data_IF_569664910887
#
_entry.id   IF_569664910887
#
_cell.length_a   1.000
_cell.length_b   1.000
_cell.length_c   1.000
_cell.angle_alpha   90.00
_cell.angle_beta   90.00
_cell.angle_gamma   90.00
#
_symmetry.space_group_name_H-M   'P 1'
#
loop_
_entity.id
_entity.type
_entity.pdbx_description
1 polymer ?
#
# COMPACT_ATOMS: atom_id res chain seq x y z
N UNK A 1 2.26 58.99 -21.86
CA UNK A 1 2.61 57.43 -22.83
C UNK A 1 3.01 56.46 -21.61
N UNK A 2 2.80 55.79 -20.32
CA UNK A 2 3.92 55.17 -19.88
C UNK A 2 3.71 53.38 -20.55
N UNK A 3 4.37 52.72 -20.47
CA UNK A 3 4.93 51.51 -21.15
C UNK A 3 4.17 50.43 -19.98
N UNK A 4 3.02 49.76 -20.26
CA UNK A 4 3.22 48.47 -18.69
C UNK A 4 4.03 47.71 -18.50
N UNK A 5 4.22 47.43 -16.92
CA UNK A 5 4.94 45.83 -16.11
C UNK A 5 3.90 44.94 -16.00
N UNK A 6 2.92 43.96 -16.28
CA UNK A 6 2.63 43.44 -15.95
C UNK A 6 3.03 42.93 -14.48
N UNK A 7 2.27 42.80 -13.30
CA UNK A 7 2.22 42.26 -11.55
C UNK A 7 1.76 41.08 -11.98
N UNK A 8 2.23 40.19 -11.66
CA UNK A 8 1.82 38.99 -11.02
C UNK A 8 0.66 38.67 -9.85
N UNK A 9 -0.47 37.78 -9.92
CA UNK A 9 -1.30 38.27 -8.65
C UNK A 9 -1.20 37.35 -7.33
N UNK A 10 0.02 36.64 -7.19
CA UNK A 10 0.31 35.71 -6.50
C UNK A 10 1.58 36.02 -5.20
N UNK A 11 1.40 36.82 -4.99
CA UNK A 11 2.36 37.16 -3.60
C UNK A 11 1.46 36.97 -1.96
N UNK A 12 2.07 36.12 -1.36
CA UNK A 12 0.61 35.95 -0.31
C UNK A 12 1.86 36.51 0.99
N UNK A 13 0.98 37.33 1.67
CA UNK A 13 2.42 37.71 2.59
C UNK A 13 2.13 36.59 3.73
N UNK A 14 3.84 36.96 4.26
CA UNK A 14 4.17 36.18 5.69
C UNK A 14 3.44 37.24 6.75
N UNK A 15 2.61 36.19 7.42
CA UNK A 15 2.63 36.89 9.20
C UNK A 15 0.96 36.28 9.35
N UNK A 16 1.07 34.89 9.87
CA UNK A 16 -0.10 34.58 10.79
C UNK A 16 0.65 34.11 11.65
N UNK A 17 -0.30 35.16 13.10
CA UNK A 17 0.06 35.02 13.83
C UNK A 17 0.03 34.18 14.79
N UNK A 18 0.82 33.61 16.23
CA UNK A 18 1.00 32.99 17.03
C UNK A 18 -0.48 32.95 17.73
N UNK A 19 -0.76 31.62 18.16
CA UNK A 19 -2.01 31.35 18.73
C UNK A 19 -1.44 31.56 20.37
N UNK A 20 -3.03 32.30 20.87
CA UNK A 20 -2.81 32.94 21.82
C UNK A 20 -3.54 32.43 23.33
N UNK A 21 -3.31 30.71 23.01
CA UNK A 21 -4.30 29.94 23.84
C UNK A 21 -3.27 28.61 24.21
N UNK A 22 -2.68 28.17 25.61
CA UNK A 22 -2.30 27.43 25.64
C UNK A 22 -2.87 26.23 25.33
N UNK A 23 -2.79 25.14 24.24
CA UNK A 23 -3.69 23.86 24.25
C UNK A 23 -4.03 23.52 25.15
N UNK A 24 -5.50 23.82 25.13
CA UNK A 24 -6.42 22.65 26.20
C UNK A 24 -6.27 21.31 26.32
N UNK A 25 -5.81 20.16 27.19
CA UNK A 25 -5.42 19.09 27.71
C UNK A 25 -6.12 17.97 26.30
N UNK A 26 -6.78 18.26 25.85
CA UNK A 26 -7.58 17.30 24.33
C UNK A 26 -6.37 17.62 23.65
N UNK A 27 -5.94 18.88 22.98
CA UNK A 27 -4.70 18.93 22.18
C UNK A 27 -3.63 18.72 22.24
N UNK A 28 -2.94 18.88 23.75
CA UNK A 28 -2.07 18.08 24.56
C UNK A 28 -1.83 16.84 24.48
N UNK A 29 -2.89 16.01 24.13
CA UNK A 29 -3.26 14.61 24.41
C UNK A 29 -2.78 14.23 22.61
N UNK A 30 -3.37 15.18 22.06
CA UNK A 30 -3.11 14.68 20.29
C UNK A 30 -2.02 14.96 19.80
N UNK A 31 -1.05 15.42 20.61
CA UNK A 31 0.13 16.03 20.61
C UNK A 31 1.24 15.28 20.89
N UNK A 32 0.95 14.41 22.14
CA UNK A 32 1.34 13.58 23.23
C UNK A 32 1.62 12.51 22.31
N UNK A 33 0.03 11.80 21.91
CA UNK A 33 -0.08 10.44 20.88
C UNK A 33 0.83 10.42 19.62
N UNK A 34 1.20 11.85 19.30
CA UNK A 34 2.16 11.79 18.27
C UNK A 34 3.42 11.24 18.40
N UNK A 35 3.95 10.98 19.81
CA UNK A 35 5.30 10.33 19.96
C UNK A 35 5.22 8.78 20.04
N UNK A 36 5.15 8.27 18.86
CA UNK A 36 5.23 6.78 18.64
C UNK A 36 4.37 5.55 18.54
N UNK A 37 3.48 4.97 18.12
CA UNK A 37 3.51 4.11 17.76
C UNK A 37 3.65 3.71 16.18
N UNK A 38 4.15 2.65 15.80
CA UNK A 38 3.81 2.51 14.31
C UNK A 38 2.56 2.66 13.73
N UNK A 39 2.31 3.34 12.93
CA UNK A 39 1.10 3.83 12.74
C UNK A 39 0.69 2.41 11.29
N UNK A 40 0.08 1.16 11.92
CA UNK A 40 -0.83 0.61 10.94
C UNK A 40 -1.84 1.54 10.64
N UNK A 41 -1.50 2.25 9.43
CA UNK A 41 -2.62 3.42 8.71
C UNK A 41 -3.66 2.11 8.24
N UNK A 42 -4.56 1.33 8.48
CA UNK A 42 -5.20 0.41 7.36
C UNK A 42 -6.49 1.34 6.70
N UNK A 43 -6.08 1.51 5.63
CA UNK A 43 -7.03 1.62 5.06
C UNK A 43 -7.63 0.95 3.72
N UNK A 44 -8.65 0.88 3.24
CA UNK A 44 -9.39 0.06 2.52
C UNK A 44 -10.30 0.68 1.32
N UNK A 45 -10.14 0.67 -0.29
CA UNK A 45 -10.73 1.37 -0.86
C UNK A 45 -11.52 0.42 -1.98
N UNK A 46 -12.77 0.75 -2.03
CA UNK A 46 -13.31 0.28 -3.12
C UNK A 46 -13.04 0.44 -4.62
N UNK A 47 -12.88 -0.52 -5.15
CA UNK A 47 -12.43 -0.58 -6.78
C UNK A 47 -13.71 -1.20 -7.47
N UNK A 48 -14.20 -0.35 -8.27
CA UNK A 48 -14.93 -0.34 -9.66
C UNK A 48 -14.85 -1.82 -10.26
N UNK A 49 -15.35 -2.98 -10.26
CA UNK A 49 -15.32 -3.98 -11.10
C UNK A 49 -14.74 -4.00 -12.60
N UNK A 50 -14.42 -2.98 -13.05
CA UNK A 50 -13.85 -3.12 -14.45
C UNK A 50 -12.40 -3.15 -14.44
N UNK A 51 -11.90 -3.08 -13.42
CA UNK A 51 -10.08 -3.79 -13.57
C UNK A 51 -10.16 -5.20 -13.67
N UNK A 52 -9.67 -5.49 -14.85
CA UNK A 52 -9.26 -7.50 -14.74
C UNK A 52 -7.74 -7.29 -14.71
N UNK A 53 -7.85 -8.49 -13.71
CA UNK A 53 -5.99 -8.62 -13.78
C UNK A 53 -6.31 -10.21 -14.17
N UNK A 54 -5.58 -10.64 -15.30
CA UNK A 54 -4.96 -12.23 -15.50
C UNK A 54 -3.76 -12.07 -15.41
N UNK A 55 -2.75 -11.77 -15.24
CA UNK A 55 -1.17 -11.69 -14.74
C UNK A 55 -0.89 -10.87 -13.87
N UNK A 56 0.59 -11.91 -13.45
CA UNK A 56 1.25 -9.93 -12.50
C UNK A 56 1.48 -9.25 -12.80
N UNK A 57 1.42 -8.96 -14.54
CA UNK A 57 1.77 -8.21 -15.35
C UNK A 57 0.45 -6.71 -15.13
N UNK A 58 -0.62 -7.50 -14.95
CA UNK A 58 -1.66 -6.47 -15.36
C UNK A 58 -1.73 -6.10 -13.43
N UNK A 59 -1.69 -6.75 -13.00
CA UNK A 59 -1.54 -6.29 -11.18
C UNK A 59 -0.57 -5.43 -10.94
N UNK A 60 0.82 -5.31 -11.40
CA UNK A 60 1.57 -4.66 -11.94
C UNK A 60 1.65 -3.09 -12.28
N UNK A 61 0.89 -3.32 -13.28
CA UNK A 61 0.00 -2.23 -14.27
C UNK A 61 -0.59 -1.68 -13.49
N UNK A 62 -1.66 -2.14 -13.10
CA UNK A 62 -2.70 -1.18 -12.30
C UNK A 62 -1.81 -0.64 -10.64
N UNK A 63 -1.04 -1.45 -10.00
CA UNK A 63 -0.11 -0.73 -9.11
C UNK A 63 0.56 0.57 -9.18
N UNK A 64 1.48 0.03 -10.19
CA UNK A 64 2.63 1.18 -10.52
C UNK A 64 1.53 2.54 -11.63
N UNK A 65 0.45 2.30 -11.60
CA UNK A 65 -0.12 4.07 -12.11
C UNK A 65 -1.69 4.55 -11.07
N UNK A 66 -2.08 3.50 -9.65
CA UNK A 66 -2.71 3.67 -9.09
C UNK A 66 -2.04 4.22 -7.74
N UNK A 67 -1.60 2.97 -7.41
CA UNK A 67 -0.84 3.04 -6.07
C UNK A 67 0.85 3.46 -5.83
N UNK A 68 1.62 3.24 -6.38
CA UNK A 68 2.92 3.32 -6.70
C UNK A 68 3.28 4.31 -7.92
N UNK A 69 2.45 5.53 -8.10
CA UNK A 69 2.75 6.34 -8.99
C UNK A 69 4.41 6.80 -9.13
N UNK A 70 4.82 7.14 -10.28
CA UNK A 70 6.32 7.51 -10.50
C UNK A 70 7.00 9.39 -9.87
N UNK A 71 5.91 9.64 -9.22
CA UNK A 71 5.86 11.50 -8.78
C UNK A 71 5.84 10.93 -7.46
N UNK A 72 5.37 9.62 -6.73
CA UNK A 72 4.93 9.23 -5.14
C UNK A 72 6.06 8.47 -4.84
N UNK A 73 7.30 8.59 -5.25
CA UNK A 73 7.97 7.57 -4.96
C UNK A 73 8.32 8.14 -3.25
N UNK A 74 8.23 6.44 -2.60
CA UNK A 74 7.63 6.01 -1.37
C UNK A 74 9.05 6.07 -0.62
N UNK A 75 9.39 7.34 0.74
CA UNK A 75 9.96 7.23 1.30
C UNK A 75 9.82 5.88 2.62
N UNK A 76 8.70 5.65 2.13
CA UNK A 76 8.42 4.35 3.59
C UNK A 76 8.14 3.43 2.22
N UNK A 77 8.19 1.71 3.03
CA UNK A 77 8.07 1.00 2.49
C UNK A 77 6.37 0.42 2.90
N UNK A 78 5.47 0.08 2.24
CA UNK A 78 3.75 -0.25 1.87
C UNK A 78 3.76 -1.72 1.45
N UNK A 79 2.59 -2.52 2.51
CA UNK A 79 2.36 -3.91 1.86
C UNK A 79 0.74 -3.39 1.62
N UNK A 80 0.67 -4.09 0.42
CA UNK A 80 -1.02 -3.89 0.59
C UNK A 80 -1.51 -5.40 0.06
N UNK A 81 -2.86 -5.24 -0.03
CA UNK A 81 -3.41 -6.57 -0.42
C UNK A 81 -5.00 -6.40 -1.32
N UNK A 82 -4.42 -6.64 -2.62
CA UNK A 82 -5.25 -6.82 -3.57
C UNK A 82 -6.66 -7.89 -3.63
N UNK A 83 -8.22 -7.55 -3.67
CA UNK A 83 -8.99 -8.86 -2.81
C UNK A 83 -10.06 -8.54 -4.85
N UNK A 84 -9.84 -9.62 -4.46
CA UNK A 84 -10.77 -10.00 -6.10
C UNK A 84 -12.07 -10.99 -6.34
N UNK A 85 -13.13 -10.71 -7.23
CA UNK A 85 -13.83 -11.42 -7.24
C UNK A 85 -14.06 -12.40 -8.07
N UNK A 86 -14.99 -13.85 -7.61
CA UNK A 86 -14.76 -14.94 -8.86
C UNK A 86 -14.77 -15.36 -9.65
N UNK A 87 -14.74 -13.22 -10.53
CA UNK A 87 -14.51 -13.33 -12.12
C UNK A 87 -13.26 -12.76 -11.87
N UNK A 88 -12.10 -12.38 -11.49
CA UNK A 88 -10.93 -12.54 -11.14
C UNK A 88 -10.81 -10.03 -11.75
N UNK A 89 -12.12 -9.73 -11.51
CA UNK A 89 -11.68 -8.36 -11.24
C UNK A 89 -11.34 -7.96 -9.89
N UNK A 90 -10.82 -7.27 -10.22
CA UNK A 90 -10.02 -6.61 -8.84
C UNK A 90 -11.41 -5.11 -7.91
N UNK A 91 -11.77 -6.30 -6.73
CA UNK A 91 -12.65 -5.14 -6.08
C UNK A 91 -12.13 -4.08 -4.74
N UNK A 92 -11.31 -4.46 -4.30
CA UNK A 92 -10.47 -3.27 -2.86
C UNK A 92 -9.04 -3.71 -3.02
N UNK A 93 -8.06 -2.35 -2.74
CA UNK A 93 -6.98 -2.06 -2.53
C UNK A 93 -7.19 -1.82 -0.96
N UNK A 94 -6.70 -2.75 -0.41
CA UNK A 94 -6.22 -2.64 1.50
C UNK A 94 -4.91 -2.44 1.74
N UNK A 95 -4.61 -1.28 1.95
CA UNK A 95 -3.40 -0.86 3.02
C UNK A 95 -3.02 -1.41 4.13
N UNK A 96 -2.27 -2.33 4.40
CA UNK A 96 -2.48 -2.90 5.92
C UNK A 96 -1.38 -2.30 6.89
N UNK A 97 0.35 -2.16 6.02
CA UNK A 97 1.10 -1.67 6.55
C UNK A 97 1.74 -0.15 5.83
N UNK A 98 2.18 0.70 6.34
CA UNK A 98 3.02 1.75 5.65
C UNK A 98 4.32 2.23 7.16
N UNK A 99 5.67 2.13 6.43
CA UNK A 99 6.42 2.21 7.48
C UNK A 99 8.02 1.62 7.22
N UNK A 100 8.76 0.35 8.07
CA UNK A 100 9.62 -0.09 7.89
C UNK A 100 9.37 -1.75 7.80
N UNK A 101 8.84 -2.58 6.80
CA UNK A 101 8.53 -3.88 6.76
C UNK A 101 9.47 -4.58 8.45
N UNK A 102 10.76 -4.05 7.79
CA UNK A 102 11.43 -5.07 8.77
C UNK A 102 11.23 -5.09 10.40
N UNK A 103 10.24 -4.19 10.67
CA UNK A 103 10.35 -3.98 12.66
C UNK A 103 8.75 -4.70 12.90
N UNK A 104 8.00 -5.37 11.84
CA UNK A 104 6.54 -5.78 12.20
C UNK A 104 6.68 -7.15 11.95
N UNK A 105 5.92 -8.30 12.96
CA UNK A 105 5.50 -9.22 12.04
C UNK A 105 3.82 -8.81 11.52
N UNK A 106 3.84 -9.21 10.62
CA UNK A 106 2.71 -9.27 9.87
C UNK A 106 1.74 -10.24 10.19
N UNK A 107 1.01 -10.09 11.08
CA UNK A 107 0.08 -12.11 11.15
C UNK A 107 -0.81 -11.54 9.67
N UNK A 108 -1.34 -12.97 9.30
CA UNK A 108 -2.07 -13.74 8.26
C UNK A 108 -3.40 -13.23 8.12
N UNK A 109 -3.38 -13.28 9.58
CA UNK A 109 -5.04 -12.87 10.24
C UNK A 109 -5.95 -11.13 10.00
N UNK A 110 -4.75 -10.30 9.75
CA UNK A 110 -4.53 -8.67 9.10
C UNK A 110 -4.69 -8.67 7.61
N UNK A 111 -4.66 -9.75 6.87
CA UNK A 111 -4.50 -9.99 5.21
C UNK A 111 -5.42 -10.49 4.87
N UNK A 112 -6.23 -10.98 5.47
CA UNK A 112 -7.44 -11.84 5.06
C UNK A 112 -8.77 -11.59 5.84
N UNK A 113 -8.38 -10.40 7.16
CA UNK A 113 -9.53 -9.61 7.41
C UNK A 113 -10.62 -8.89 6.61
N UNK A 114 -9.76 -8.40 5.81
CA UNK A 114 -11.32 -7.77 4.46
C UNK A 114 -11.73 -8.56 3.43
N UNK A 115 -10.55 -9.57 3.13
CA UNK A 115 -10.94 -10.64 2.07
C UNK A 115 -12.16 -11.36 2.98
N UNK A 116 -12.20 -11.59 4.04
CA UNK A 116 -13.63 -12.61 4.73
C UNK A 116 -14.44 -11.54 4.76
N UNK A 117 -14.25 -10.37 5.46
CA UNK A 117 -15.92 -9.39 5.20
C UNK A 117 -16.48 -9.27 4.05
N UNK A 118 -15.72 -9.19 2.82
CA UNK A 118 -16.02 -8.95 1.27
C UNK A 118 -16.38 -9.83 0.52
N UNK A 119 -16.20 -11.56 1.21
CA UNK A 119 -16.48 -12.83 0.69
C UNK A 119 -15.33 -12.40 -0.65
N UNK A 120 -14.16 -11.97 -1.16
CA UNK A 120 -13.15 -12.15 -1.86
C UNK A 120 -12.64 -13.85 -2.41
N UNK A 121 -12.60 -13.99 -3.41
CA UNK A 121 -12.85 -15.46 -3.91
C UNK A 121 -11.08 -15.54 -3.99
N UNK A 122 -10.15 -14.12 -3.76
CA UNK A 122 -8.60 -14.47 -4.09
C UNK A 122 -8.09 -12.84 -3.92
N UNK A 123 -6.53 -13.04 -3.17
CA UNK A 123 -5.71 -12.09 -3.04
C UNK A 123 -4.28 -12.16 -3.64
N UNK A 124 -4.32 -10.67 -4.23
CA UNK A 124 -2.69 -10.66 -4.35
C UNK A 124 -1.88 -10.02 -3.11
N UNK A 125 -0.89 -10.06 -2.44
CA UNK A 125 0.29 -9.33 -1.59
C UNK A 125 1.02 -8.34 -2.74
N UNK A 126 1.07 -7.05 -2.41
CA UNK A 126 2.26 -6.42 -3.61
C UNK A 126 2.58 -5.61 -2.14
N UNK A 127 3.84 -5.30 -2.41
CA UNK A 127 5.10 -4.46 -1.76
C UNK A 127 5.31 -3.89 -2.72
N UNK A 128 6.27 -2.26 -1.74
CA UNK A 128 7.34 -1.49 -2.93
C UNK A 128 8.78 -1.68 -1.89
N UNK A 129 9.92 -1.92 -2.48
CA UNK A 129 11.24 -0.92 -1.72
C UNK A 129 11.73 0.51 -2.00
N UNK A 130 11.77 0.71 -1.08
CA UNK A 130 11.85 2.33 -0.81
C UNK A 130 13.49 2.80 -2.33
N UNK A 131 14.58 1.42 -2.10
CA UNK A 131 15.79 1.52 -2.29
C UNK A 131 15.52 1.22 -4.06
N UNK A 132 14.06 1.17 -4.64
CA UNK A 132 13.77 0.54 -5.61
C UNK A 132 14.09 -0.59 -6.55
N UNK A 133 15.11 -1.26 -6.25
CA UNK A 133 15.66 -2.88 -6.12
C UNK A 133 14.05 -4.02 -6.15
N UNK A 134 13.61 -4.11 -6.92
CA UNK A 134 12.44 -5.41 -6.66
C UNK A 134 13.26 -6.39 -6.07
N UNK A 135 14.46 -6.94 -6.06
CA UNK A 135 14.98 -8.08 -5.63
C UNK A 135 14.16 -8.59 -4.22
N UNK A 136 13.50 -9.67 -4.07
CA UNK A 136 12.88 -10.05 -2.86
C UNK A 136 13.69 -10.46 -1.90
N UNK A 137 13.23 -9.78 -0.45
CA UNK A 137 13.96 -10.45 0.77
C UNK A 137 13.84 -11.88 0.92
N UNK A 138 14.77 -12.41 2.06
CA UNK A 138 13.73 -13.48 2.79
C UNK A 138 12.84 -13.67 3.65
N UNK A 139 12.81 -12.46 4.30
CA UNK A 139 11.55 -11.96 5.29
C UNK A 139 10.26 -11.72 4.15
N UNK A 140 10.40 -11.54 3.05
CA UNK A 140 9.20 -11.48 1.62
C UNK A 140 8.67 -12.94 1.28
N UNK A 141 9.58 -13.81 1.04
CA UNK A 141 9.85 -15.10 1.24
C UNK A 141 8.59 -15.96 2.02
N UNK A 142 9.12 -15.66 3.18
CA UNK A 142 8.63 -16.36 4.61
C UNK A 142 7.05 -15.47 4.38
N UNK A 143 6.75 -14.20 4.61
CA UNK A 143 5.66 -13.54 4.66
C UNK A 143 4.33 -14.52 3.94
N UNK A 144 5.01 -14.61 2.64
CA UNK A 144 3.93 -15.10 0.91
C UNK A 144 4.05 -16.52 1.46
N UNK A 145 4.61 -17.65 2.19
CA UNK A 145 4.44 -18.58 2.38
C UNK A 145 3.37 -18.92 3.30
N UNK A 146 3.50 -18.24 4.64
CA UNK A 146 2.89 -18.08 6.05
C UNK A 146 0.93 -17.55 4.92
N UNK A 147 1.09 -16.23 4.75
CA UNK A 147 0.09 -16.23 3.69
C UNK A 147 -0.66 -17.07 3.31
N UNK A 148 0.30 -17.48 2.05
CA UNK A 148 -0.46 -19.11 1.12
C UNK A 148 -0.92 -19.82 1.76
N UNK A 149 -0.17 -20.94 3.04
CA UNK A 149 -0.60 -21.25 3.90
C UNK A 149 -1.91 -20.99 4.28
N UNK A 150 -2.20 -19.48 4.92
CA UNK A 150 -3.40 -19.49 5.66
C UNK A 150 -4.48 -19.25 4.38
N UNK A 151 -4.09 -18.83 3.39
CA UNK A 151 -5.36 -18.56 2.08
C UNK A 151 -5.79 -19.98 2.03
N UNK A 152 -5.01 -21.16 1.90
CA UNK A 152 -5.40 -22.53 1.95
C UNK A 152 -6.53 -23.03 3.04
N UNK A 153 -5.94 -22.56 3.82
CA UNK A 153 -7.05 -23.10 5.03
C UNK A 153 -8.40 -22.18 4.94
N UNK A 154 -8.64 -20.78 4.59
CA UNK A 154 -9.28 -20.00 4.49
C UNK A 154 -10.37 -20.29 3.28
N UNK A 155 -9.75 -21.02 2.10
CA UNK A 155 -10.27 -21.20 1.02
C UNK A 155 -10.69 -19.92 -0.12
N UNK A 156 -9.21 -18.74 0.51
CA UNK A 156 -9.05 -17.70 0.18
C UNK A 156 -7.60 -17.62 -0.66
N UNK A 157 -8.04 -17.94 -1.96
CA UNK A 157 -6.02 -18.45 -2.17
C UNK A 157 -5.19 -16.85 -2.50
N UNK A 158 -3.94 -17.14 -2.13
CA UNK A 158 -3.24 -16.56 -2.23
C UNK A 158 -2.67 -16.52 -4.18
N UNK A 159 -2.56 -15.52 -4.66
CA UNK A 159 -2.83 -15.58 -6.56
C UNK A 159 -1.08 -15.34 -6.89
N UNK A 160 -0.57 -14.16 -5.93
CA UNK A 160 1.00 -13.67 -5.96
C UNK A 160 1.22 -12.65 -4.98
N UNK A 161 2.38 -12.95 -5.16
CA UNK A 161 3.33 -11.79 -4.00
C UNK A 161 4.13 -10.77 -4.76
N UNK A 162 3.77 -9.50 -5.32
CA UNK A 162 4.05 -8.86 -6.25
C UNK A 162 5.45 -7.94 -5.77
N UNK A 163 6.68 -7.70 -5.79
CA UNK A 163 7.53 -6.82 -5.32
C UNK A 163 7.54 -5.38 -6.14
N UNK A 164 7.91 -4.48 -6.09
CA UNK A 164 7.35 -3.21 -6.72
C UNK A 164 8.94 -2.48 -6.21
N UNK A 165 9.72 -2.10 -7.84
CA UNK A 165 10.63 -0.90 -7.12
C UNK A 165 10.35 0.29 -8.13
N UNK A 166 11.76 0.87 -8.64
CA UNK A 166 10.98 2.39 -9.36
C UNK A 166 10.73 1.92 -11.08
N UNK A 167 9.66 1.85 -11.14
CA UNK A 167 9.03 1.32 -12.85
C UNK A 167 9.26 0.08 -12.38
N UNK A 168 9.96 -1.02 -11.83
CA UNK A 168 10.22 -2.46 -12.11
C UNK A 168 9.26 -3.30 -11.10
N UNK A 169 9.08 -4.16 -11.37
CA UNK A 169 8.27 -5.56 -10.38
C UNK A 169 9.12 -6.55 -10.18
N UNK A 170 9.09 -7.71 -9.66
CA UNK A 170 8.79 -8.90 -9.85
C UNK A 170 7.91 -9.81 -8.95
N UNK A 171 7.44 -11.09 -9.41
CA UNK A 171 6.27 -11.99 -9.15
C UNK A 171 7.56 -12.90 -8.24
N UNK A 172 6.72 -12.91 -7.46
CA UNK A 172 7.62 -13.93 -6.21
C UNK A 172 7.24 -15.52 -6.91
N UNK A 173 5.86 -15.59 -7.53
CA UNK A 173 5.42 -16.94 -7.85
C UNK A 173 6.32 -17.31 -9.45
N UNK A 174 6.62 -16.21 -10.50
CA UNK A 174 6.72 -16.62 -11.35
C UNK A 174 8.67 -16.91 -11.19
N UNK A 175 8.57 -16.20 -10.17
CA UNK A 175 10.12 -16.28 -9.67
C UNK A 175 10.49 -17.57 -9.35
N UNK A 176 9.33 -18.44 -8.83
CA UNK A 176 9.23 -20.13 -8.13
C UNK A 176 9.97 -19.50 -7.23
N UNK A 177 10.18 -18.40 -5.92
CA UNK A 177 10.74 -18.21 -5.01
C UNK A 177 9.69 -18.88 -3.92
N UNK A 178 7.84 -18.65 -4.19
CA UNK A 178 6.96 -18.95 -3.28
C UNK A 178 6.04 -19.41 -4.24
N UNK A 179 4.54 -19.78 -3.49
CA UNK A 179 3.07 -21.05 -4.12
C UNK A 179 3.60 -22.01 -4.89
N UNK A 180 4.72 -22.85 -4.56
CA UNK A 180 5.25 -23.71 -5.56
C UNK A 180 4.07 -24.63 -5.83
N UNK A 181 3.40 -25.49 -6.72
CA UNK A 181 2.62 -26.76 -6.76
C UNK A 181 0.74 -25.97 -6.78
N UNK A 182 0.67 -25.41 -7.94
CA UNK A 182 -0.82 -25.47 -8.28
C UNK A 182 -1.40 -26.43 -9.30
#
# INVERSE_FOLDING_TARGET
MPRRREHSPYQLPLELGRPAHEPTSVYRALLENLATPQETSRFVRVVPEEVVVRSPADAAAHLLRRIFTPLEQLDQEELWVLLFSTRQRLTHEVLLYRGTLDSVPIRPAEAFKEAVRVNAAAILLAHNHPSGDPAPSSQDVQLTEVVGQAGRLLSIPLLDHLVIGHGRWVSLREQGLALKGR
#
